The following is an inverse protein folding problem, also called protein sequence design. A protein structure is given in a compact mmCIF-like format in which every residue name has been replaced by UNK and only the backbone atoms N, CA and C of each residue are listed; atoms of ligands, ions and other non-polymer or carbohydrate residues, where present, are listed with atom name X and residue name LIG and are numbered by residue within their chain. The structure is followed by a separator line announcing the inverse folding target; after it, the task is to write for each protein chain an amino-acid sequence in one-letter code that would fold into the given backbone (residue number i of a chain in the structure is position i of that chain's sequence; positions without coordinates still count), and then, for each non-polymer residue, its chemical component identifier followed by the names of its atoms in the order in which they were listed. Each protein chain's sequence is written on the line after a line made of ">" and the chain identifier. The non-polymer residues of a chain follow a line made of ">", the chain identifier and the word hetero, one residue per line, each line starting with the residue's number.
data_IF_792891321136
#
_entry.id   IF_792891321136
#
_cell.length_a   1.000
_cell.length_b   1.000
_cell.length_c   1.000
_cell.angle_alpha   90.00
_cell.angle_beta   90.00
_cell.angle_gamma   90.00
#
_symmetry.space_group_name_H-M   'P 1'
#
loop_
_entity.id
_entity.type
_entity.pdbx_description
1 polymer ?
#
# COMPACT_ATOMS: atom_id res chain seq x y z
N UNK A 1 11.29 0.49 13.43
CA UNK A 1 10.63 1.40 12.70
C UNK A 1 11.54 1.53 11.49
N UNK A 2 10.62 1.34 10.47
CA UNK A 2 11.09 1.14 9.26
C UNK A 2 11.23 2.35 8.28
N UNK A 3 12.44 2.71 7.50
CA UNK A 3 12.26 3.88 6.91
C UNK A 3 11.52 3.67 5.64
N UNK A 4 11.29 4.59 5.02
CA UNK A 4 10.42 5.35 3.95
C UNK A 4 12.24 5.41 2.97
N UNK A 5 12.29 4.25 1.69
CA UNK A 5 13.17 4.09 1.11
C UNK A 5 13.20 5.78 0.00
N UNK A 6 12.48 6.53 0.06
CA UNK A 6 12.46 7.65 -1.18
C UNK A 6 13.13 8.87 -0.06
N UNK A 7 12.18 9.12 1.20
CA UNK A 7 12.65 10.15 2.10
C UNK A 7 13.21 9.82 3.03
N UNK A 8 13.97 8.62 3.34
CA UNK A 8 14.85 8.28 4.49
C UNK A 8 14.23 8.36 6.25
N UNK A 9 13.03 8.99 5.96
CA UNK A 9 12.25 8.82 7.32
C UNK A 9 11.75 8.22 8.15
N UNK A 10 11.78 7.98 9.35
CA UNK A 10 11.77 6.84 9.79
C UNK A 10 9.70 6.68 10.18
N UNK A 11 9.29 6.15 9.55
CA UNK A 11 7.37 5.79 9.35
C UNK A 11 7.12 4.42 10.38
N UNK A 12 5.94 4.70 11.31
CA UNK A 12 5.04 3.35 11.67
C UNK A 12 4.76 2.70 10.67
N UNK A 13 3.91 3.33 9.90
CA UNK A 13 2.75 2.53 8.51
C UNK A 13 4.20 2.62 7.40
N UNK A 14 4.54 1.98 6.46
CA UNK A 14 4.82 1.97 5.51
C UNK A 14 4.15 1.12 4.23
N UNK A 15 4.10 1.88 2.76
CA UNK A 15 3.13 1.13 1.94
C UNK A 15 4.28 0.24 1.04
N UNK A 16 3.70 -0.67 0.48
CA UNK A 16 4.75 -1.70 -0.67
C UNK A 16 4.25 -1.35 -1.92
N UNK A 17 5.03 0.10 -2.88
CA UNK A 17 4.60 0.37 -4.23
C UNK A 17 5.90 0.12 -4.95
N UNK A 18 5.38 -0.14 -6.07
CA UNK A 18 5.79 -0.91 -7.51
C UNK A 18 5.59 0.63 -8.72
N UNK A 19 6.32 1.13 -9.04
CA UNK A 19 6.04 1.84 -10.82
C UNK A 19 7.26 1.61 -11.50
N UNK A 20 7.12 1.21 -13.02
CA UNK A 20 7.69 0.55 -13.67
C UNK A 20 9.23 1.31 -14.20
N UNK A 21 8.54 2.26 -14.58
CA UNK A 21 9.74 3.49 -14.73
C UNK A 21 10.81 3.41 -14.13
N UNK A 22 11.22 3.13 -13.16
CA UNK A 22 12.55 3.30 -12.09
C UNK A 22 12.71 2.00 -11.31
N UNK A 23 11.53 1.16 -10.89
CA UNK A 23 12.18 -0.15 -9.87
C UNK A 23 11.48 -1.12 -10.44
N UNK A 24 11.75 -2.38 -10.81
CA UNK A 24 11.90 -3.65 -11.34
C UNK A 24 10.85 -4.71 -9.92
N UNK A 25 11.60 -3.83 -8.62
CA UNK A 25 11.34 -4.44 -7.17
C UNK A 25 10.04 -3.55 -6.60
N UNK A 26 9.52 -4.24 -5.30
CA UNK A 26 8.63 -3.84 -4.72
C UNK A 26 9.32 -2.76 -3.67
N UNK A 27 8.99 -1.47 -3.59
CA UNK A 27 9.73 -0.24 -2.48
C UNK A 27 8.67 0.13 -1.15
N UNK A 28 9.62 0.02 -0.24
CA UNK A 28 8.90 0.30 1.20
C UNK A 28 8.75 2.12 1.34
N UNK A 29 7.60 2.64 1.14
CA UNK A 29 7.37 3.83 1.29
C UNK A 29 6.08 4.66 1.76
N UNK A 30 6.17 5.61 2.28
CA UNK A 30 5.42 6.38 3.01
C UNK A 30 4.09 7.27 2.67
N UNK A 31 3.26 7.06 3.37
CA UNK A 31 1.76 7.55 2.62
C UNK A 31 1.86 9.01 1.13
N UNK A 32 3.00 9.87 2.43
CA UNK A 32 3.17 11.01 1.46
C UNK A 32 3.85 10.71 -0.18
N UNK A 33 4.92 10.07 -0.08
CA UNK A 33 5.93 9.63 -1.08
C UNK A 33 4.72 9.06 -2.35
N UNK A 34 4.10 7.98 -1.85
CA UNK A 34 3.47 6.99 -2.38
C UNK A 34 2.34 7.65 -3.14
N UNK A 35 1.76 9.21 -2.38
CA UNK A 35 0.83 9.92 -3.18
C UNK A 35 1.28 10.87 -4.17
N UNK A 36 2.36 11.41 -4.04
CA UNK A 36 3.55 12.07 -5.06
C UNK A 36 4.05 11.06 -6.20
N UNK A 37 4.54 9.91 -5.97
CA UNK A 37 4.52 9.16 -7.40
C UNK A 37 3.37 8.52 -8.01
N UNK A 38 2.46 8.38 -7.22
CA UNK A 38 1.00 8.06 -7.88
C UNK A 38 0.80 9.51 -9.15
N UNK A 39 1.25 10.74 -8.12
CA UNK A 39 0.60 11.69 -9.75
C UNK A 39 1.28 11.80 -10.52
N UNK A 40 2.70 11.37 -10.77
CA UNK A 40 3.51 11.33 -11.44
C UNK A 40 3.85 10.20 -12.27
N UNK A 41 3.36 9.56 -11.82
CA UNK A 41 3.59 8.04 -12.40
C UNK A 41 2.10 6.86 -12.41
N UNK A 42 0.98 7.94 -12.54
CA UNK A 42 0.02 7.29 -12.10
C UNK A 42 -0.66 5.85 -13.14
N UNK A 43 -0.33 5.53 -14.27
CA UNK A 43 -0.59 4.83 -15.49
C UNK A 43 0.44 3.05 -14.75
N UNK A 44 1.68 3.12 -14.28
CA UNK A 44 2.56 2.51 -14.11
C UNK A 44 2.51 2.23 -12.53
N UNK A 45 2.09 3.14 -11.77
CA UNK A 45 1.96 2.66 -10.36
C UNK A 45 1.26 1.38 -9.87
N UNK A 46 1.84 0.57 -9.30
CA UNK A 46 1.13 -0.12 -8.53
C UNK A 46 0.95 -0.58 -6.99
N UNK A 47 0.06 -0.64 -6.42
CA UNK A 47 -0.21 -0.51 -4.81
C UNK A 47 -0.39 -2.58 -4.59
N UNK A 48 0.86 -2.43 -3.37
CA UNK A 48 1.10 -4.17 -2.66
C UNK A 48 0.51 -3.93 -1.67
N UNK A 49 -0.38 -3.20 -0.68
CA UNK A 49 -0.57 -3.20 0.22
C UNK A 49 0.15 -2.72 1.63
N UNK A 50 0.06 -2.69 2.46
CA UNK A 50 0.46 -1.79 3.80
C UNK A 50 1.94 -3.10 4.27
N UNK A 51 3.09 -2.70 4.46
CA UNK A 51 4.45 -3.63 4.73
C UNK A 51 4.05 -3.94 6.25
N UNK A 52 3.37 -3.54 6.88
CA UNK A 52 2.89 -3.77 8.20
C UNK A 52 2.00 -5.49 8.07
N UNK A 53 1.20 -5.33 7.07
CA UNK A 53 0.18 -6.51 7.06
C UNK A 53 0.58 -7.41 6.10
N UNK A 54 1.11 -8.41 6.09
CA UNK A 54 0.97 -9.29 5.16
C UNK A 54 -0.25 -9.89 4.44
N UNK A 55 0.13 -10.05 2.96
CA UNK A 55 -1.07 -10.60 2.10
C UNK A 55 -1.62 -11.84 3.14
N UNK A 56 -2.85 -11.60 3.67
CA UNK A 56 -3.60 -12.71 4.44
C UNK A 56 -4.66 -12.46 5.60
N UNK A 57 -3.96 -11.22 5.73
CA UNK A 57 -5.30 -10.03 6.73
C UNK A 57 -6.61 -9.92 6.18
N UNK A 58 -6.98 -9.78 4.89
CA UNK A 58 -8.37 -9.46 4.22
C UNK A 58 -9.16 -10.39 4.13
N UNK A 59 -8.69 -11.64 5.07
CA UNK A 59 -9.91 -12.64 4.81
C UNK A 59 -11.20 -12.53 6.01
N UNK A 60 -11.63 -10.99 6.32
CA UNK A 60 -12.32 -10.86 7.15
C UNK A 60 -13.64 -11.02 6.57
N UNK A 61 -14.64 -12.30 6.14
CA UNK A 61 -15.53 -13.15 5.77
C UNK A 61 -16.94 -11.69 5.59
N UNK A 62 -16.77 -11.41 4.14
CA UNK A 62 -18.30 -11.00 4.08
C UNK A 62 -19.56 -11.80 5.19
N UNK A 63 -19.58 -11.16 6.04
CA UNK A 63 -20.59 -11.46 6.56
C UNK A 63 -21.69 -10.71 5.95
N UNK A 64 -22.94 -11.46 4.60
CA UNK A 64 -23.85 -10.73 4.53
C UNK A 64 -24.78 -11.23 5.62
N UNK A 65 -24.77 -10.28 6.09
CA UNK A 65 -25.86 -9.79 7.19
C UNK A 65 -27.13 -9.36 6.66
N UNK A 66 -28.09 -10.02 5.26
CA UNK A 66 -29.06 -10.45 4.91
C UNK A 66 -30.09 -9.64 6.32
N UNK A 67 -30.55 -8.32 6.60
CA UNK A 67 -31.52 -8.27 7.51
C UNK A 67 -32.98 -7.89 6.63
N UNK A 68 -33.39 -9.01 6.60
CA UNK A 68 -34.69 -9.33 6.58
C UNK A 68 -35.28 -8.88 7.70
N UNK A 69 -35.63 -8.31 8.21
CA UNK A 69 -36.47 -8.44 9.25
C UNK A 69 -37.82 -6.84 9.26
N UNK A 70 -38.55 -7.71 8.17
CA UNK A 70 -40.26 -7.35 8.86
C UNK A 70 -40.67 -6.38 9.36
#
# INVERSE_FOLDING_TARGET
>A
MNKCEECSYPYKILYRCKWEIYHKRWMLICSNCGKTIRKVYDETFKYGGNANYPVGFFNVKRINKDIRLV
#
